data_IF_792432289489
#
_entry.id   IF_792432289489
#
_cell.length_a   1.000
_cell.length_b   1.000
_cell.length_c   1.000
_cell.angle_alpha   90.00
_cell.angle_beta   90.00
_cell.angle_gamma   90.00
#
_symmetry.space_group_name_H-M   'P 1'
#
loop_
_entity.id
_entity.type
_entity.pdbx_description
1 polymer ?
#
# COMPACT_ATOMS: atom_id res chain seq x y z
N UNK A 1 13.89 -24.24 -26.45
CA UNK A 1 13.70 -23.69 -25.24
C UNK A 1 12.56 -23.61 -24.85
N UNK A 2 11.56 -22.49 -25.43
CA UNK A 2 10.43 -22.42 -25.12
C UNK A 2 9.34 -23.42 -24.48
N UNK A 3 9.21 -24.36 -25.78
CA UNK A 3 8.39 -25.97 -25.18
C UNK A 3 8.86 -26.61 -23.78
N UNK A 4 10.12 -26.66 -23.99
CA UNK A 4 10.61 -27.15 -22.44
C UNK A 4 10.21 -26.70 -21.23
N UNK A 5 9.81 -25.36 -21.58
CA UNK A 5 9.46 -24.40 -20.01
C UNK A 5 8.03 -24.59 -19.91
N UNK A 6 7.49 -24.20 -21.02
CA UNK A 6 5.75 -24.58 -21.25
C UNK A 6 5.54 -26.12 -20.25
N UNK A 7 6.44 -27.07 -20.62
CA UNK A 7 6.23 -28.34 -20.50
C UNK A 7 6.59 -28.47 -18.78
N UNK A 8 7.35 -27.74 -18.45
CA UNK A 8 7.72 -28.17 -16.72
C UNK A 8 6.26 -27.22 -16.14
N UNK A 9 6.47 -25.96 -16.73
CA UNK A 9 4.98 -25.59 -16.07
C UNK A 9 4.16 -25.63 -15.93
N UNK A 10 3.56 -26.87 -17.41
CA UNK A 10 1.98 -27.76 -17.08
C UNK A 10 1.95 -28.88 -15.96
N UNK A 11 3.08 -29.83 -16.12
CA UNK A 11 3.73 -30.75 -15.41
C UNK A 11 3.86 -30.40 -13.51
N UNK A 12 4.22 -29.09 -13.25
CA UNK A 12 3.84 -28.38 -11.81
C UNK A 12 2.49 -27.95 -11.59
N UNK A 13 1.93 -27.62 -12.96
CA UNK A 13 0.42 -27.19 -12.70
C UNK A 13 -0.17 -28.44 -12.35
N UNK A 14 -0.56 -29.32 -12.96
CA UNK A 14 -1.12 -31.23 -13.35
C UNK A 14 -0.66 -31.44 -11.46
N UNK A 15 0.54 -31.67 -11.09
CA UNK A 15 1.35 -32.22 -9.97
C UNK A 15 0.96 -31.37 -8.46
N UNK A 16 0.65 -29.75 -9.18
CA UNK A 16 -0.13 -28.78 -8.11
C UNK A 16 -1.95 -29.20 -8.05
N UNK A 17 -2.82 -29.65 -8.92
CA UNK A 17 -3.91 -29.76 -9.00
C UNK A 17 -4.21 -31.54 -7.97
N UNK A 18 -3.79 -32.02 -8.74
CA UNK A 18 -3.56 -33.38 -7.88
C UNK A 18 -3.30 -33.39 -6.47
N UNK A 19 -1.94 -32.66 -5.80
CA UNK A 19 -2.03 -32.79 -4.42
C UNK A 19 -3.23 -31.68 -3.37
N UNK A 20 -3.77 -30.69 -4.39
CA UNK A 20 -4.51 -29.80 -4.03
C UNK A 20 -5.79 -30.58 -4.41
N UNK A 21 -6.03 -31.55 -4.66
CA UNK A 21 -7.16 -32.25 -5.17
C UNK A 21 -8.44 -31.25 -6.02
N UNK A 22 -7.91 -29.88 -6.62
CA UNK A 22 -8.40 -28.98 -7.22
C UNK A 22 -8.69 -29.58 -8.66
N UNK A 23 -10.30 -29.38 -8.83
CA UNK A 23 -10.78 -30.18 -10.61
C UNK A 23 -11.00 -28.34 -11.13
N UNK A 24 -9.61 -28.16 -11.89
CA UNK A 24 -9.88 -27.56 -13.05
C UNK A 24 -11.01 -27.46 -13.56
N UNK A 25 -11.64 -28.17 -14.47
CA UNK A 25 -12.76 -28.09 -15.17
C UNK A 25 -14.13 -27.53 -14.41
N UNK A 26 -14.23 -28.09 -13.46
CA UNK A 26 -15.63 -27.77 -12.40
C UNK A 26 -15.65 -26.60 -12.05
N UNK A 27 -13.69 -26.30 -11.19
CA UNK A 27 -13.34 -24.71 -10.89
C UNK A 27 -14.23 -23.55 -12.56
N UNK A 28 -13.49 -24.42 -13.30
CA UNK A 28 -13.95 -23.54 -14.78
C UNK A 28 -15.57 -23.03 -14.81
N UNK A 29 -16.17 -24.11 -14.71
CA UNK A 29 -17.43 -24.12 -15.46
C UNK A 29 -18.71 -23.26 -13.97
N UNK A 30 -18.04 -23.58 -12.70
CA UNK A 30 -18.65 -22.51 -11.71
C UNK A 30 -18.34 -21.08 -12.00
N UNK A 31 -17.41 -20.46 -12.84
CA UNK A 31 -17.29 -18.99 -12.71
C UNK A 31 -18.19 -18.01 -13.29
N UNK A 32 -18.82 -18.70 -14.05
CA UNK A 32 -20.32 -17.92 -14.49
C UNK A 32 -21.23 -17.95 -13.21
N UNK A 33 -21.51 -19.19 -12.46
CA UNK A 33 -22.34 -19.59 -11.61
C UNK A 33 -22.04 -18.15 -10.53
N UNK A 34 -20.68 -18.44 -9.81
CA UNK A 34 -19.98 -17.37 -8.95
C UNK A 34 -20.36 -15.90 -9.48
N UNK A 35 -20.16 -15.78 -10.61
CA UNK A 35 -20.57 -14.35 -11.63
C UNK A 35 -21.63 -13.71 -11.45
N UNK A 36 -22.83 -14.53 -11.90
CA UNK A 36 -24.23 -14.12 -11.73
C UNK A 36 -24.06 -14.38 -10.43
N UNK A 37 -23.83 -14.67 -9.19
CA UNK A 37 -24.08 -14.75 -7.85
C UNK A 37 -24.05 -13.86 -6.70
N UNK A 38 -22.74 -13.12 -7.30
CA UNK A 38 -22.35 -11.90 -7.15
C UNK A 38 -23.16 -10.92 -7.95
N UNK A 39 -23.40 -10.45 -9.04
CA UNK A 39 -24.21 -9.74 -10.00
C UNK A 39 -25.61 -9.20 -9.09
N UNK A 40 -26.40 -10.51 -8.74
CA UNK A 40 -27.46 -10.59 -8.24
C UNK A 40 -27.70 -10.17 -6.43
N UNK A 41 -26.61 -10.96 -5.61
CA UNK A 41 -26.43 -10.44 -4.50
C UNK A 41 -25.90 -9.43 -3.62
N UNK A 42 -24.53 -8.54 -4.55
CA UNK A 42 -24.43 -7.44 -4.32
C UNK A 42 -24.53 -6.36 -4.90
N UNK A 43 -26.17 -6.21 -5.77
CA UNK A 43 -26.61 -5.14 -5.98
C UNK A 43 -27.22 -4.20 -4.84
N UNK A 44 -26.88 -2.92 -4.94
CA UNK A 44 -27.82 -2.03 -3.87
C UNK A 44 -28.97 -1.91 -3.79
N UNK A 45 -29.33 -2.21 -2.98
CA UNK A 45 -31.44 -1.90 -2.66
C UNK A 45 -31.70 -1.23 -2.20
N UNK A 46 -32.97 -0.57 -1.81
CA UNK A 46 -33.18 0.68 -1.49
C UNK A 46 -32.98 0.91 0.31
N UNK A 47 -33.45 -0.61 0.49
CA UNK A 47 -32.67 -0.80 2.04
C UNK A 47 -31.21 -0.32 2.68
N UNK A 48 -30.03 -1.12 1.96
CA UNK A 48 -28.49 -0.68 1.61
C UNK A 48 -28.55 1.06 1.89
N UNK A 49 -29.38 1.76 1.12
CA UNK A 49 -29.03 2.97 0.83
C UNK A 49 -29.77 3.59 2.48
N UNK A 50 -29.97 3.23 3.60
CA UNK A 50 -30.24 3.13 5.04
C UNK A 50 -28.49 3.14 5.68
N UNK A 51 -27.87 2.30 5.51
CA UNK A 51 -26.80 2.14 5.45
C UNK A 51 -25.62 3.30 5.33
N UNK A 52 -25.65 4.32 4.18
CA UNK A 52 -24.70 4.83 3.03
C UNK A 52 -24.05 5.70 4.15
N UNK A 53 -24.63 6.47 5.32
CA UNK A 53 -24.29 7.48 6.16
C UNK A 53 -23.29 6.60 7.07
N UNK A 54 -23.28 5.64 7.70
CA UNK A 54 -22.49 4.79 8.20
C UNK A 54 -21.17 3.98 7.72
N UNK A 55 -21.66 4.10 6.26
CA UNK A 55 -20.47 3.61 5.14
C UNK A 55 -19.55 4.73 4.95
N UNK A 56 -20.04 6.04 4.34
CA UNK A 56 -18.82 6.84 4.43
C UNK A 56 -18.56 7.71 5.23
N UNK A 57 -18.64 7.23 6.61
CA UNK A 57 -18.24 7.81 7.66
C UNK A 57 -16.91 7.06 7.90
N UNK A 58 -17.45 5.64 7.75
CA UNK A 58 -16.24 4.66 8.02
C UNK A 58 -15.30 4.40 7.16
N UNK A 59 -15.70 5.05 5.35
CA UNK A 59 -15.29 5.03 4.18
C UNK A 59 -13.82 6.38 4.26
N UNK A 60 -14.53 7.63 5.38
CA UNK A 60 -13.73 8.51 5.24
C UNK A 60 -12.39 8.44 6.40
N UNK A 61 -13.00 7.52 7.51
CA UNK A 61 -11.91 7.39 8.99
C UNK A 61 -10.96 6.30 8.07
N UNK A 62 -11.26 5.48 7.37
CA UNK A 62 -10.20 4.84 6.55
C UNK A 62 -8.97 5.90 5.39
N UNK A 63 -9.40 6.85 4.93
CA UNK A 63 -8.67 7.41 4.14
C UNK A 63 -8.01 8.64 4.59
N UNK A 64 -8.92 9.37 5.93
CA UNK A 64 -7.76 9.39 6.73
C UNK A 64 -6.65 9.10 7.68
N UNK A 65 -7.03 7.33 8.03
CA UNK A 65 -5.80 7.01 8.35
C UNK A 65 -4.66 6.43 7.44
N UNK A 66 -5.24 6.18 6.31
CA UNK A 66 -4.27 6.10 5.17
C UNK A 66 -3.39 7.09 4.56
N UNK A 67 -3.60 8.22 5.13
CA UNK A 67 -3.23 9.55 4.42
C UNK A 67 -2.52 10.19 5.90
N UNK A 68 -2.71 9.59 7.04
CA UNK A 68 -2.08 9.85 7.93
C UNK A 68 -0.58 9.18 8.44
N UNK A 69 -0.79 7.93 7.62
CA UNK A 69 0.09 6.65 8.12
C UNK A 69 0.93 6.95 6.83
N UNK A 70 0.29 7.04 5.67
CA UNK A 70 1.75 7.66 4.68
C UNK A 70 2.30 9.01 5.22
N UNK A 71 2.16 10.16 5.69
CA UNK A 71 2.46 11.29 5.90
C UNK A 71 3.40 11.05 6.76
N UNK A 72 3.28 10.52 8.06
CA UNK A 72 4.38 9.98 9.27
C UNK A 72 5.19 9.10 8.81
N UNK A 73 4.68 7.99 7.68
CA UNK A 73 5.95 7.02 7.43
C UNK A 73 7.24 8.05 6.24
N UNK A 74 6.11 9.09 5.82
CA UNK A 74 6.92 10.15 4.85
C UNK A 74 8.22 10.63 5.18
N UNK A 75 7.82 11.14 6.37
CA UNK A 75 8.79 12.16 7.90
C UNK A 75 9.96 11.11 7.52
N UNK A 76 9.50 9.96 8.23
CA UNK A 76 10.09 9.03 9.02
C UNK A 76 11.03 8.49 7.55
N UNK A 77 10.70 7.96 6.75
CA UNK A 77 11.39 7.62 5.84
C UNK A 77 12.48 8.36 4.82
N UNK A 78 12.28 10.13 4.89
CA UNK A 78 13.42 11.08 3.92
C UNK A 78 14.49 11.11 4.81
N UNK A 79 14.26 11.20 6.28
CA UNK A 79 15.61 10.94 7.13
C UNK A 79 16.16 10.25 7.07
N UNK A 80 15.85 9.00 7.30
CA UNK A 80 16.52 7.50 7.10
C UNK A 80 16.67 7.86 5.26
N UNK A 81 16.22 8.26 4.78
CA UNK A 81 16.80 7.73 3.06
C UNK A 81 18.27 8.42 2.54
N UNK A 82 17.74 10.04 3.22
CA UNK A 82 19.66 10.81 3.79
C UNK A 82 20.44 10.00 3.85
N UNK A 83 20.19 8.69 5.09
CA UNK A 83 21.55 8.78 5.83
C UNK A 83 22.01 7.56 5.14
N UNK A 84 20.92 6.85 5.08
CA UNK A 84 20.83 5.34 4.04
C UNK A 84 21.45 5.35 2.75
N UNK A 85 20.85 6.32 1.76
CA UNK A 85 21.18 6.05 0.31
C UNK A 85 22.99 6.40 0.09
N UNK A 86 23.81 6.18 -0.96
CA UNK A 86 24.67 5.81 -1.33
C UNK A 86 25.51 6.96 -1.91
N UNK A 87 24.56 7.86 -2.05
CA UNK A 87 25.04 9.12 -2.78
C UNK A 87 25.13 9.84 -1.76
N UNK A 88 24.46 10.10 -0.63
CA UNK A 88 24.46 11.33 0.60
C UNK A 88 24.63 10.65 1.94
N UNK A 89 24.76 9.06 2.24
CA UNK A 89 25.34 8.23 3.68
C UNK A 89 26.63 8.84 3.88
N UNK A 90 26.47 9.32 4.90
CA UNK A 90 28.02 9.49 6.21
C UNK A 90 28.89 8.53 6.13
N UNK A 91 28.27 7.17 6.47
CA UNK A 91 29.54 6.24 5.95
C UNK A 91 28.76 4.62 5.91
N UNK A 92 29.66 3.68 5.49
CA UNK A 92 29.58 2.10 5.08
C UNK A 92 28.23 1.66 5.91
N UNK A 93 28.79 1.92 7.10
CA UNK A 93 27.71 1.15 8.43
C UNK A 93 26.61 1.92 8.09
N UNK A 94 26.35 2.77 8.28
CA UNK A 94 24.92 3.21 8.59
C UNK A 94 23.84 3.17 7.41
N UNK A 95 24.59 2.91 5.90
CA UNK A 95 24.31 2.53 4.98
C UNK A 95 23.49 1.12 4.77
N UNK A 96 24.21 0.36 5.60
CA UNK A 96 24.14 -1.25 5.53
C UNK A 96 22.80 -0.87 6.04
N UNK A 97 22.86 -0.29 7.72
CA UNK A 97 22.13 -0.69 8.79
C UNK A 97 20.48 0.47 8.54
N UNK A 98 20.58 0.78 7.30
CA UNK A 98 19.54 1.39 7.35
C UNK A 98 18.58 0.79 6.05
N UNK A 99 19.77 0.46 5.58
CA UNK A 99 18.84 -0.99 4.16
C UNK A 99 18.30 -2.16 4.34
N UNK A 100 19.22 -2.72 5.72
CA UNK A 100 18.29 -3.71 6.59
C UNK A 100 17.11 -3.55 7.54
N UNK A 101 17.21 -2.47 8.36
CA UNK A 101 15.59 -1.72 9.03
C UNK A 101 14.86 -1.88 7.51
N UNK A 102 15.13 -1.02 6.34
CA UNK A 102 14.08 -0.64 5.23
C UNK A 102 13.38 -2.06 4.86
N UNK A 103 14.56 -3.02 4.56
CA UNK A 103 14.19 -4.46 4.03
C UNK A 103 13.80 -5.30 5.16
N UNK A 104 13.76 -5.08 6.65
CA UNK A 104 12.86 -5.46 7.45
C UNK A 104 11.39 -5.45 6.94
N UNK A 105 11.19 -3.98 7.59
CA UNK A 105 9.91 -3.46 7.28
C UNK A 105 8.86 -3.99 6.44
N UNK A 106 9.10 -3.88 4.92
CA UNK A 106 8.68 -3.63 4.01
C UNK A 106 8.48 -5.76 3.64
N UNK A 107 9.61 -6.36 4.07
CA UNK A 107 9.11 -8.16 3.90
C UNK A 107 8.28 -8.10 4.81
N UNK A 108 7.77 -7.92 5.91
CA UNK A 108 6.86 -8.13 6.86
C UNK A 108 5.55 -8.22 6.22
N UNK A 109 4.73 -9.19 5.79
CA UNK A 109 3.25 -8.30 4.97
C UNK A 109 2.29 -7.75 5.45
N UNK A 110 1.82 -6.86 5.31
CA UNK A 110 0.93 -5.98 5.82
C UNK A 110 -0.30 -6.68 7.07
N UNK A 111 -0.43 -7.89 6.61
CA UNK A 111 -1.54 -8.96 7.63
C UNK A 111 -0.79 -9.27 8.64
N UNK A 112 0.26 -9.46 8.67
CA UNK A 112 1.17 -10.12 9.43
C UNK A 112 2.11 -8.85 10.54
N UNK A 113 1.95 -7.51 10.26
CA UNK A 113 2.05 -6.53 11.50
C UNK A 113 1.10 -6.44 11.84
N UNK A 114 -0.63 -6.15 11.14
CA UNK A 114 -1.38 -6.03 11.60
C UNK A 114 -2.35 -7.40 13.05
N UNK A 115 -1.50 -8.66 12.62
CA UNK A 115 -1.65 -9.20 13.71
C UNK A 115 -0.89 -9.17 14.67
N UNK A 116 0.59 -9.22 14.17
CA UNK A 116 1.22 -9.05 15.25
C UNK A 116 1.03 -7.67 16.85
N UNK A 117 0.27 -6.99 16.36
CA UNK A 117 0.04 -5.22 16.12
C UNK A 117 -0.90 -5.58 17.57
N UNK A 118 -2.05 -6.55 16.54
CA UNK A 118 -3.35 -6.90 17.20
C UNK A 118 -3.33 -7.21 18.86
N UNK A 119 -2.32 -8.44 19.44
CA UNK A 119 -1.71 -8.93 20.45
C UNK A 119 -1.07 -7.98 21.89
N UNK A 120 -0.75 -6.43 21.29
CA UNK A 120 -0.17 -5.67 21.62
C UNK A 120 -1.48 -4.19 22.50
N UNK A 121 -1.84 -4.34 21.41
CA UNK A 121 -2.92 -2.81 21.52
C UNK A 121 -4.26 -3.16 21.45
N UNK A 122 -4.90 -4.16 20.92
CA UNK A 122 -6.41 -5.04 20.96
C UNK A 122 -6.99 -4.25 19.25
N UNK A 123 -8.11 -4.55 19.43
CA UNK A 123 -8.48 -3.92 18.12
C UNK A 123 -8.40 -2.79 18.15
N UNK A 124 -8.36 -1.75 17.19
CA UNK A 124 -8.59 -0.33 17.16
C UNK A 124 -8.00 0.32 15.93
N UNK A 125 -8.36 1.92 15.87
CA UNK A 125 -7.85 2.30 14.98
C UNK A 125 -6.28 2.85 14.94
N UNK A 126 -5.93 3.23 16.33
CA UNK A 126 -4.02 2.76 16.54
C UNK A 126 -3.85 1.84 15.77
N UNK A 127 -4.17 0.76 16.14
CA UNK A 127 -3.47 -0.81 15.51
C UNK A 127 -3.55 -0.87 14.15
N UNK A 128 -4.68 -0.36 13.41
CA UNK A 128 -4.45 -0.48 11.62
C UNK A 128 -3.90 0.92 11.27
N UNK A 129 -3.48 2.02 12.31
CA UNK A 129 -2.69 2.84 11.62
C UNK A 129 -0.90 2.35 11.54
N UNK A 130 -0.39 1.60 13.05
CA UNK A 130 0.27 1.73 13.05
C UNK A 130 1.22 0.16 12.12
N UNK A 131 0.04 -0.71 11.72
CA UNK A 131 0.07 -1.95 10.39
C UNK A 131 0.56 -0.76 9.44
N UNK A 132 0.03 0.14 9.02
CA UNK A 132 0.38 0.55 7.60
C UNK A 132 1.59 1.64 7.71
N UNK A 133 1.48 2.02 8.87
CA UNK A 133 2.77 3.11 9.06
C UNK A 133 3.88 2.04 8.88
N UNK A 134 4.07 0.97 9.60
CA UNK A 134 5.53 0.34 9.76
C UNK A 134 5.63 -0.18 7.89
N UNK A 135 4.73 -1.11 7.38
CA UNK A 135 5.05 -1.53 6.23
C UNK A 135 5.09 0.28 5.49
N UNK A 136 4.60 1.21 5.28
CA UNK A 136 4.98 1.95 4.31
C UNK A 136 6.02 2.93 4.54
N UNK A 137 6.58 2.96 5.89
CA UNK A 137 8.03 3.04 6.35
C UNK A 137 9.30 2.55 5.50
N UNK A 138 8.64 1.10 5.38
CA UNK A 138 10.08 0.16 4.76
C UNK A 138 10.27 0.60 3.30
N UNK A 139 8.82 0.75 2.51
CA UNK A 139 8.38 0.82 1.38
C UNK A 139 8.94 2.40 0.86
N UNK A 140 8.33 3.18 1.58
CA UNK A 140 9.43 4.68 1.33
C UNK A 140 10.52 4.99 1.79
N UNK A 141 11.29 4.29 2.62
CA UNK A 141 12.72 4.28 3.23
C UNK A 141 13.15 3.91 1.98
N UNK A 142 12.93 2.73 1.19
CA UNK A 142 13.58 2.31 -0.14
C UNK A 142 13.60 2.87 -1.14
N UNK A 143 12.05 3.47 -1.89
CA UNK A 143 11.75 4.15 -2.95
C UNK A 143 12.87 5.62 -2.52
N UNK A 144 12.68 6.49 -1.51
CA UNK A 144 13.60 7.55 -1.25
C UNK A 144 14.91 7.63 -1.65
N UNK A 145 15.67 6.24 -0.94
CA UNK A 145 17.31 5.57 -1.28
C UNK A 145 17.52 6.01 -2.36
N UNK A 146 17.13 5.64 -3.51
CA UNK A 146 16.48 4.81 -4.98
C UNK A 146 16.86 6.09 -5.54
N UNK A 147 15.55 7.29 -5.24
CA UNK A 147 15.67 8.14 -5.76
C UNK A 147 16.49 9.38 -5.63
N UNK A 148 17.54 9.10 -4.66
CA UNK A 148 17.66 10.18 -4.33
C UNK A 148 19.69 9.72 -4.94
N UNK A 149 19.51 8.38 -4.84
CA UNK A 149 21.09 7.82 -5.89
C UNK A 149 20.83 8.01 -7.35
N UNK A 150 19.34 8.19 -7.58
CA UNK A 150 19.26 7.99 -9.40
C UNK A 150 19.31 9.68 -9.68
N UNK A 151 18.65 10.78 -9.08
CA UNK A 151 17.97 12.23 -9.76
C UNK A 151 19.05 13.28 -8.79
N UNK A 152 19.92 13.17 -7.80
CA UNK A 152 20.41 14.39 -6.89
C UNK A 152 22.26 14.05 -7.72
N UNK A 153 22.60 12.85 -8.22
CA UNK A 153 23.65 12.88 -8.77
C UNK A 153 24.52 13.68 -8.91
N UNK A 154 24.05 14.70 -10.16
CA UNK A 154 24.90 15.63 -10.89
C UNK A 154 24.90 17.23 -9.87
N UNK A 155 23.67 17.52 -9.81
CA UNK A 155 23.26 18.77 -8.60
C UNK A 155 24.42 18.68 -7.59
N UNK A 156 24.17 17.48 -6.42
CA UNK A 156 25.35 17.21 -5.64
C UNK A 156 26.67 17.56 -5.62
N UNK A 157 27.18 16.81 -6.94
CA UNK A 157 28.61 16.88 -7.08
C UNK A 157 28.63 18.44 -7.86
N UNK A 158 28.06 18.91 -8.23
CA UNK A 158 28.49 20.18 -8.87
C UNK A 158 28.64 21.27 -7.54
N UNK A 159 27.67 20.92 -6.69
CA UNK A 159 27.51 21.89 -5.22
C UNK A 159 28.50 21.29 -4.07
N UNK A 160 28.72 20.45 -4.32
CA UNK A 160 30.29 19.89 -3.69
C UNK A 160 31.64 20.97 -4.06
N UNK A 161 31.61 20.53 -6.02
CA UNK A 161 33.03 21.40 -5.93
C UNK A 161 33.16 22.71 -5.68
N UNK A 162 32.32 23.90 -5.19
CA UNK A 162 31.94 24.71 -5.08
C UNK A 162 32.25 25.09 -3.27
N UNK A 163 32.73 23.59 -2.51
CA UNK A 163 33.32 23.67 -1.05
C UNK A 163 31.60 23.31 -0.10
N UNK A 164 30.55 23.60 -0.67
CA UNK A 164 29.41 23.38 0.06
C UNK A 164 29.94 22.36 1.05
N UNK A 165 29.52 22.91 2.56
CA UNK A 165 29.08 21.46 3.03
C UNK A 165 27.86 20.94 2.86
N UNK A 166 28.21 20.00 4.03
CA UNK A 166 27.47 18.34 3.75
C UNK A 166 25.61 18.92 4.14
N UNK A 167 25.65 19.70 4.77
CA UNK A 167 23.51 20.28 5.22
C UNK A 167 23.57 21.48 4.04
N UNK A 168 24.42 22.07 2.99
CA UNK A 168 23.85 22.92 2.14
C UNK A 168 23.59 21.88 1.10
N UNK A 169 24.66 21.14 0.76
CA UNK A 169 24.30 20.28 -0.41
C UNK A 169 22.98 19.78 0.11
N UNK A 170 22.77 18.64 1.20
CA UNK A 170 21.63 17.82 1.31
C UNK A 170 20.06 19.47 1.26
N UNK A 171 20.72 20.27 1.32
CA UNK A 171 18.88 21.30 1.51
C UNK A 171 18.96 22.08 0.19
N UNK A 172 20.37 22.18 0.03
CA UNK A 172 20.42 23.30 -1.29
C UNK A 172 20.29 22.07 -2.84
N UNK A 173 20.75 21.05 -3.00
CA UNK A 173 20.66 20.25 -4.28
C UNK A 173 20.45 19.25 -4.00
N UNK A 174 19.71 18.22 -3.00
CA UNK A 174 19.26 16.98 -2.99
C UNK A 174 18.02 17.48 -2.99
N UNK A 175 17.63 17.70 -1.42
CA UNK A 175 15.67 18.30 -1.32
C UNK A 175 14.87 18.48 -2.59
N UNK A 176 15.35 20.07 -2.93
CA UNK A 176 15.18 20.20 -4.06
C UNK A 176 15.09 19.45 -5.38
N UNK A 177 15.92 18.77 -5.87
CA UNK A 177 15.47 17.94 -7.13
C UNK A 177 14.52 16.55 -7.01
N UNK A 178 14.80 16.30 -5.67
CA UNK A 178 13.92 15.21 -5.75
C UNK A 178 12.54 15.08 -4.98
N UNK A 179 12.46 16.33 -4.86
CA UNK A 179 10.60 16.95 -3.74
C UNK A 179 9.48 16.49 -5.26
N UNK A 180 9.69 16.54 -6.42
CA UNK A 180 8.65 15.90 -6.88
C UNK A 180 8.31 14.30 -7.39
N UNK A 181 9.86 13.71 -7.29
CA UNK A 181 9.62 12.28 -7.37
C UNK A 181 9.21 11.48 -5.79
N UNK A 182 9.34 12.01 -4.70
CA UNK A 182 8.96 11.97 -3.30
C UNK A 182 7.36 12.35 -2.92
N UNK A 183 6.99 13.40 -3.75
CA UNK A 183 5.37 13.62 -4.15
C UNK A 183 4.45 12.70 -4.50
N UNK A 184 5.19 11.66 -5.95
CA UNK A 184 5.25 10.95 -6.82
C UNK A 184 4.74 9.90 -5.77
N UNK A 185 5.31 9.35 -5.09
CA UNK A 185 5.55 8.33 -4.20
C UNK A 185 4.79 8.49 -2.93
N UNK A 186 4.48 9.49 -2.33
CA UNK A 186 3.97 9.43 -1.21
C UNK A 186 1.72 9.54 -1.60
N UNK A 187 1.63 10.38 -3.05
CA UNK A 187 0.31 10.15 -3.68
C UNK A 187 0.31 8.32 -3.64
N UNK A 188 0.88 7.57 -4.04
CA UNK A 188 1.04 6.84 -4.57
C UNK A 188 1.02 5.33 -3.47
N UNK A 189 1.27 5.74 -2.77
CA UNK A 189 1.12 5.01 -1.22
C UNK A 189 -0.13 5.37 -0.65
N UNK A 190 -0.32 6.52 -0.46
CA UNK A 190 -1.85 6.96 -0.23
C UNK A 190 -3.10 6.00 -1.00
N UNK A 191 -2.56 6.18 -2.37
CA UNK A 191 -3.94 5.06 -3.18
C UNK A 191 -4.13 3.94 -2.51
N UNK A 192 -2.51 3.05 -2.49
CA UNK A 192 -2.46 1.74 -2.29
C UNK A 192 -2.88 1.76 -0.63
N UNK A 193 -2.56 2.60 1.06
CA UNK A 193 -2.53 2.33 1.95
C UNK A 193 -4.23 2.25 1.74
N UNK A 194 -4.90 3.44 0.95
CA UNK A 194 -6.85 2.99 1.36
C UNK A 194 -6.92 1.63 0.80
N UNK A 195 -6.62 1.28 -0.12
CA UNK A 195 -6.93 -0.33 -0.50
C UNK A 195 -6.50 -1.38 0.63
N UNK A 196 -5.14 -0.74 1.29
CA UNK A 196 -4.62 -2.11 2.21
C UNK A 196 -5.35 -2.09 3.39
N UNK A 197 -6.01 -0.96 4.19
CA UNK A 197 -7.20 -0.44 5.42
C UNK A 197 -8.23 -0.86 5.17
N UNK A 198 -8.81 -1.15 4.09
CA UNK A 198 -9.97 -2.45 3.82
C UNK A 198 -9.50 -3.60 4.38
N UNK A 199 -7.94 -4.32 4.11
CA UNK A 199 -7.79 -5.55 4.65
C UNK A 199 -7.49 -5.53 5.98
N UNK A 200 -6.91 -4.83 6.03
CA UNK A 200 -6.33 -4.31 7.92
C UNK A 200 -7.86 -4.18 8.75
N UNK A 201 -8.58 -3.61 8.11
CA UNK A 201 -9.81 -2.82 9.05
C UNK A 201 -10.69 -4.39 9.04
N UNK A 202 -10.68 -5.13 8.13
CA UNK A 202 -11.44 -6.96 8.53
C UNK A 202 -10.65 -6.98 10.19
N UNK A 203 -9.22 -7.07 10.16
CA UNK A 203 -8.54 -7.44 11.21
C UNK A 203 -8.64 -6.80 12.37
N UNK A 204 -8.62 -5.58 12.07
CA UNK A 204 -8.37 -4.75 13.61
C UNK A 204 -9.45 -4.04 13.98
N UNK A 205 -10.85 -4.28 13.19
CA UNK A 205 -12.15 -4.02 13.78
C UNK A 205 -12.19 -2.33 13.27
N UNK A 206 -11.54 -2.13 12.33
CA UNK A 206 -11.79 -0.58 12.03
C UNK A 206 -12.39 -0.62 10.75
N UNK A 207 -12.57 1.09 10.67
CA UNK A 207 -12.94 1.67 9.24
C UNK A 207 -13.26 0.52 8.14
N UNK A 208 -13.79 0.40 7.05
CA UNK A 208 -14.59 0.11 5.63
C UNK A 208 -14.86 -1.19 5.90
N UNK A 209 -13.27 -1.54 6.14
CA UNK A 209 -12.99 -3.46 6.19
C UNK A 209 -13.85 -3.93 7.29
N UNK A 210 -14.15 -3.07 8.65
CA UNK A 210 -15.24 -3.84 9.42
C UNK A 210 -16.00 -3.64 9.14
N UNK A 211 -17.11 -2.43 8.52
CA UNK A 211 -18.40 -2.37 7.79
C UNK A 211 -18.46 -3.53 7.09
N UNK A 212 -17.43 -4.30 6.28
CA UNK A 212 -17.80 -5.03 4.87
C UNK A 212 -18.08 -6.13 5.54
N UNK A 213 -16.94 -6.68 6.34
CA UNK A 213 -17.12 -7.78 7.32
C UNK A 213 -18.42 -7.79 8.02
N UNK A 214 -18.74 -6.82 9.04
CA UNK A 214 -19.71 -7.02 9.18
C UNK A 214 -21.13 -7.13 8.44
N UNK A 215 -21.23 -6.64 7.55
CA UNK A 215 -22.56 -6.67 6.29
C UNK A 215 -22.14 -7.73 5.64
N UNK A 216 -20.99 -8.66 5.30
CA UNK A 216 -20.74 -10.06 5.07
C UNK A 216 -21.42 -11.23 5.68
N UNK A 217 -20.43 -10.90 7.22
CA UNK A 217 -21.06 -11.83 7.86
C UNK A 217 -22.34 -12.14 8.50
N UNK A 218 -23.16 -10.74 8.23
CA UNK A 218 -24.81 -10.84 8.53
C UNK A 218 -25.71 -11.11 7.23
N UNK A 219 -25.04 -12.00 6.44
CA UNK A 219 -25.59 -12.21 5.55
C UNK A 219 -26.65 -10.91 4.52
N UNK A 220 -26.25 -9.66 4.70
CA UNK A 220 -26.58 -7.96 3.96
C UNK A 220 -25.50 -7.86 3.12
N UNK A 221 -25.81 -8.62 1.64
CA UNK A 221 -25.06 -9.03 0.58
C UNK A 221 -25.19 -7.51 -0.01
N UNK A 222 -26.44 -7.26 -0.02
CA UNK A 222 -26.85 -5.59 -0.59
C UNK A 222 -25.78 -4.36 0.04
N UNK A 223 -25.74 -4.12 0.89
CA UNK A 223 -24.97 -3.30 2.16
C UNK A 223 -23.80 -4.06 1.99
N UNK A 224 -23.11 -5.05 1.75
CA UNK A 224 -21.52 -5.60 1.35
C UNK A 224 -21.06 -4.77 0.30
N UNK A 225 -22.26 -5.35 -1.33
CA UNK A 225 -21.35 -4.87 -2.34
C UNK A 225 -22.16 -3.01 -2.09
N UNK A 226 -22.76 -2.45 -1.27
CA UNK A 226 -22.64 -1.06 -1.67
C UNK A 226 -21.66 -0.36 -1.21
N UNK A 227 -21.05 -1.10 0.02
CA UNK A 227 -19.39 -0.98 0.52
C UNK A 227 -18.54 -1.05 -0.04
N UNK A 228 -18.06 -2.17 -0.86
CA UNK A 228 -17.63 -2.46 -2.16
C UNK A 228 -17.31 -1.10 -3.18
N UNK A 229 -18.74 -1.46 -3.71
CA UNK A 229 -18.91 -0.04 -4.85
C UNK A 229 -18.40 1.30 -4.07
N UNK A 230 -18.67 1.93 -3.22
CA UNK A 230 -17.90 3.14 -2.11
C UNK A 230 -16.32 3.19 -2.05
N UNK A 231 -15.89 2.10 -1.84
CA UNK A 231 -14.41 1.57 -1.64
C UNK A 231 -13.93 1.89 -3.28
N UNK A 232 -14.61 1.53 -4.44
CA UNK A 232 -13.98 1.56 -5.70
C UNK A 232 -13.91 3.32 -5.99
N UNK A 233 -15.74 3.72 -5.94
CA UNK A 233 -15.36 5.40 -6.24
C UNK A 233 -14.29 6.00 -5.60
N UNK A 234 -14.00 5.51 -4.03
CA UNK A 234 -13.04 6.58 -3.50
C UNK A 234 -11.58 6.34 -4.26
N UNK A 235 -10.94 4.83 -4.28
CA UNK A 235 -10.31 4.95 -5.09
C UNK A 235 -9.78 5.24 -6.44
N UNK A 236 -10.68 5.30 -6.91
CA UNK A 236 -10.98 5.79 -8.60
C UNK A 236 -10.32 7.41 -8.25
N UNK A 237 -11.40 8.34 -7.77
CA UNK A 237 -10.83 9.74 -7.02
C UNK A 237 -9.55 10.20 -6.97
N UNK A 238 -9.22 8.56 -5.38
CA UNK A 238 -8.14 9.26 -5.09
C UNK A 238 -6.79 9.24 -6.26
N UNK A 239 -7.15 8.28 -7.34
CA UNK A 239 -6.13 7.90 -8.19
C UNK A 239 -6.13 9.27 -9.27
N UNK A 240 -7.44 9.26 -9.92
CA UNK A 240 -7.45 10.50 -10.71
C UNK A 240 -6.85 12.10 -10.06
N UNK A 241 -7.27 11.96 -8.80
CA UNK A 241 -7.01 13.19 -8.22
C UNK A 241 -4.79 13.31 -8.19
N UNK A 242 -4.78 11.69 -7.77
CA UNK A 242 -2.90 11.95 -7.44
C UNK A 242 -2.40 11.83 -8.67
N UNK A 243 -3.21 11.03 -10.29
CA UNK A 243 -2.67 11.71 -11.45
C UNK A 243 -2.68 13.33 -12.21
N UNK A 244 -3.46 13.91 -11.00
CA UNK A 244 -3.73 15.23 -11.75
C UNK A 244 -2.29 16.06 -11.30
N UNK A 245 -2.34 15.68 -10.20
CA UNK A 245 -1.26 16.25 -9.23
C UNK A 245 0.34 15.85 -9.33
N UNK A 246 0.42 14.99 -10.14
CA UNK A 246 1.45 14.68 -10.79
C UNK A 246 1.98 14.76 -12.16
N UNK A 247 0.84 15.38 -13.14
CA UNK A 247 1.00 15.86 -14.27
C UNK A 247 1.52 17.70 -14.36
N UNK A 248 0.91 18.22 -13.18
CA UNK A 248 1.44 19.38 -12.62
C UNK A 248 2.70 19.48 -11.92
N UNK A 249 3.00 18.29 -11.47
CA UNK A 249 4.80 18.26 -10.81
C UNK A 249 6.01 17.92 -11.13
N UNK A 250 5.53 16.96 -12.23
CA UNK A 250 6.04 16.10 -13.30
C UNK A 250 6.35 17.12 -14.47
#
# INVERSE_FOLDING_TARGET
MQTGVIAIIGAIYVVGCFILQFDTFEGALSIPKAFSWLLINFQPTQNSMSYLPQIMTKLFETVLMSIASVVVAGIIAIFFAIVGSKATGINKFTQILVRGIASFFRNIPLVAWAMILLFSFKQSNFTGFLALLLMTVGFLMRAFMEIIEDEAGEAMLALKATGASYFQVIFQAVIPQIIPSLISWILYMIENNVRDATLVGILTGTGIGFIFDLYYKSFRFDAAGMTVLAIIVVVIVLETLSNQIRKVIL
#
